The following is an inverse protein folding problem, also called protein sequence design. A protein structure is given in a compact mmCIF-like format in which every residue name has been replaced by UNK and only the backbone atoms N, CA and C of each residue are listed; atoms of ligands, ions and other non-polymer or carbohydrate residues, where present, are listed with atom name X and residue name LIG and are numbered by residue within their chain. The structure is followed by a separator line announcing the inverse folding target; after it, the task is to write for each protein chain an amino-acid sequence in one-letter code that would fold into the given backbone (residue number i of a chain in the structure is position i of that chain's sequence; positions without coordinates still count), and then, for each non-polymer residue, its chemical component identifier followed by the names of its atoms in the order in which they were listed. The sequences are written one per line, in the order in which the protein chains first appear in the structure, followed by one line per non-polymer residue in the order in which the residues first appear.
data_IF_997772389521
#
_entry.id   IF_997772389521
#
_cell.length_a   1.000
_cell.length_b   1.000
_cell.length_c   1.000
_cell.angle_alpha   90.00
_cell.angle_beta   90.00
_cell.angle_gamma   90.00
#
_symmetry.space_group_name_H-M   'P 1'
#
loop_
_entity.id
_entity.type
_entity.pdbx_description
1 polymer ?
#
# COMPACT_ATOMS: atom_id res chain seq x y z
N UNK A 1 51.61 -9.91 -32.72
CA UNK A 1 50.99 -10.96 -31.08
C UNK A 1 49.86 -9.37 -30.88
N UNK A 2 49.08 -9.47 -31.34
CA UNK A 2 47.84 -8.84 -31.02
C UNK A 2 46.29 -9.12 -31.57
N UNK A 3 46.17 -10.32 -30.46
CA UNK A 3 44.42 -10.47 -31.08
C UNK A 3 43.50 -10.78 -29.84
N UNK A 4 43.89 -10.93 -28.29
CA UNK A 4 43.42 -11.50 -27.22
C UNK A 4 42.84 -10.31 -26.50
N UNK A 5 42.74 -9.19 -26.77
CA UNK A 5 42.20 -8.37 -25.95
C UNK A 5 40.94 -7.70 -25.95
N UNK A 6 40.48 -7.14 -27.30
CA UNK A 6 38.90 -7.62 -27.79
C UNK A 6 37.58 -8.83 -27.21
N UNK A 7 37.69 -9.41 -26.83
CA UNK A 7 36.87 -10.36 -26.13
C UNK A 7 36.38 -10.12 -25.20
N UNK A 8 37.52 -9.89 -24.48
CA UNK A 8 37.27 -9.43 -23.13
C UNK A 8 36.61 -8.16 -22.62
N UNK A 9 37.15 -7.09 -23.01
CA UNK A 9 36.89 -5.91 -23.17
C UNK A 9 35.31 -5.30 -23.69
N UNK A 10 34.89 -6.30 -24.14
CA UNK A 10 33.49 -6.53 -24.83
C UNK A 10 32.50 -7.05 -23.81
N UNK A 11 32.92 -8.04 -23.15
CA UNK A 11 32.14 -9.08 -22.23
C UNK A 11 32.35 -8.06 -20.76
N UNK A 12 33.56 -7.17 -20.51
CA UNK A 12 33.61 -6.43 -19.15
C UNK A 12 32.19 -5.59 -19.18
N UNK A 13 32.31 -4.89 -20.60
CA UNK A 13 31.73 -3.67 -21.35
C UNK A 13 30.03 -4.14 -21.18
N UNK A 14 29.51 -5.12 -21.55
CA UNK A 14 28.58 -5.23 -20.91
C UNK A 14 27.57 -6.30 -19.96
N UNK A 15 29.02 -6.14 -18.92
CA UNK A 15 28.45 -6.75 -17.92
C UNK A 15 28.51 -5.93 -17.07
N UNK A 16 28.83 -4.77 -17.16
CA UNK A 16 29.22 -3.57 -16.33
C UNK A 16 27.64 -2.87 -17.01
N UNK A 17 27.28 -2.76 -18.30
CA UNK A 17 26.31 -1.90 -18.87
C UNK A 17 24.71 -2.97 -18.23
N UNK A 18 24.60 -4.05 -17.89
CA UNK A 18 24.13 -4.91 -17.07
C UNK A 18 23.74 -4.63 -15.66
N UNK A 19 24.91 -4.42 -14.82
CA UNK A 19 24.70 -3.80 -13.99
C UNK A 19 24.50 -2.45 -13.46
N UNK A 20 24.36 -1.43 -14.38
CA UNK A 20 24.01 -0.53 -14.34
C UNK A 20 23.12 -0.34 -14.94
N UNK A 21 22.19 -0.86 -15.72
CA UNK A 21 20.52 -1.43 -15.86
C UNK A 21 19.96 -1.97 -14.59
N UNK A 22 20.67 -3.13 -14.05
CA UNK A 22 19.96 -3.36 -12.39
C UNK A 22 20.01 -2.33 -11.22
N UNK A 23 20.94 -1.66 -11.24
CA UNK A 23 20.94 -0.87 -10.18
C UNK A 23 19.50 0.17 -10.35
N UNK A 24 19.60 0.26 -11.38
CA UNK A 24 18.65 1.71 -11.93
C UNK A 24 17.20 1.44 -12.12
N UNK A 25 16.85 -0.07 -12.45
CA UNK A 25 15.88 -0.85 -11.75
C UNK A 25 15.73 -1.13 -10.44
N UNK A 26 16.27 -1.16 -9.49
CA UNK A 26 16.41 -1.41 -7.96
C UNK A 26 16.12 0.18 -7.12
N UNK A 27 16.78 1.46 -7.74
CA UNK A 27 16.47 1.96 -7.42
C UNK A 27 15.31 2.99 -7.95
N UNK A 28 14.46 2.55 -9.23
CA UNK A 28 13.27 2.56 -9.51
C UNK A 28 12.08 1.86 -8.18
N UNK A 29 12.43 0.48 -7.93
CA UNK A 29 11.77 -0.30 -6.92
C UNK A 29 11.58 0.52 -5.97
N UNK A 30 12.86 0.65 -5.44
CA UNK A 30 13.22 1.13 -3.83
C UNK A 30 12.06 3.12 -3.83
N UNK A 31 11.94 3.67 -4.77
CA UNK A 31 11.30 4.75 -5.42
C UNK A 31 9.74 5.14 -5.27
N UNK A 32 9.29 3.40 -5.53
CA UNK A 32 7.87 3.08 -5.53
C UNK A 32 7.71 1.80 -4.40
N UNK A 33 8.62 1.50 -3.35
CA UNK A 33 7.89 0.81 -2.59
C UNK A 33 7.75 2.10 -1.24
N UNK A 34 8.88 3.29 -1.25
CA UNK A 34 8.82 4.47 -0.24
C UNK A 34 7.67 5.17 -0.81
N UNK A 35 7.26 5.35 -1.85
CA UNK A 35 5.97 6.08 -2.49
C UNK A 35 4.70 4.90 -1.91
N UNK A 36 4.63 3.91 -2.08
CA UNK A 36 3.35 2.84 -1.85
C UNK A 36 3.45 3.20 0.08
N UNK A 37 4.55 3.26 0.37
CA UNK A 37 4.45 2.72 1.99
C UNK A 37 3.71 4.41 2.70
N UNK A 38 4.42 5.15 1.80
CA UNK A 38 4.35 6.78 2.47
C UNK A 38 2.41 6.93 2.35
N UNK A 39 2.20 6.68 0.81
CA UNK A 39 0.49 6.87 0.45
C UNK A 39 -0.31 5.54 1.51
N UNK A 40 -0.34 4.60 1.97
CA UNK A 40 -0.79 3.95 2.70
C UNK A 40 -0.76 3.87 4.16
N UNK A 41 0.36 4.66 4.79
CA UNK A 41 0.25 4.98 6.19
C UNK A 41 -0.69 6.47 6.14
N UNK A 42 -0.50 7.11 5.74
CA UNK A 42 -1.73 8.52 5.36
C UNK A 42 -2.57 8.27 5.11
N UNK A 43 -3.10 7.46 4.31
CA UNK A 43 -4.63 7.33 4.62
C UNK A 43 -4.73 6.33 5.47
N UNK A 44 -4.26 5.78 5.97
CA UNK A 44 -4.63 4.45 7.91
C UNK A 44 -4.66 5.58 8.63
N UNK A 45 -3.56 6.67 8.78
CA UNK A 45 -4.05 7.50 9.72
C UNK A 45 -4.86 8.64 9.86
N UNK A 46 -5.48 8.66 8.12
CA UNK A 46 -6.81 9.49 8.07
C UNK A 46 -8.11 8.35 8.62
N UNK A 47 -7.90 7.13 7.73
CA UNK A 47 -9.14 6.55 8.46
C UNK A 47 -9.46 6.20 9.89
N UNK A 48 -8.23 6.26 10.60
CA UNK A 48 -8.04 6.51 11.93
C UNK A 48 -8.93 7.76 12.45
N UNK A 49 -8.34 8.48 12.39
CA UNK A 49 -8.55 10.19 12.85
C UNK A 49 -10.15 10.39 12.19
N UNK A 50 -10.87 9.50 11.46
CA UNK A 50 -12.57 9.48 10.93
C UNK A 50 -12.98 9.05 12.01
N UNK A 51 -12.70 7.54 12.38
CA UNK A 51 -13.22 6.54 12.96
C UNK A 51 -13.24 7.50 14.29
N UNK A 52 -12.09 7.67 14.96
CA UNK A 52 -12.23 8.69 16.10
C UNK A 52 -12.99 9.74 16.24
N UNK A 53 -13.39 10.71 15.40
CA UNK A 53 -14.06 11.45 15.25
C UNK A 53 -15.53 10.91 15.37
N UNK A 54 -15.78 9.82 14.85
CA UNK A 54 -17.08 9.24 14.66
C UNK A 54 -17.57 8.82 16.01
N UNK A 55 -16.48 8.05 16.62
CA UNK A 55 -16.70 7.42 18.75
C UNK A 55 -16.64 8.78 19.13
N UNK A 56 -16.01 10.40 18.97
CA UNK A 56 -16.47 11.30 19.67
C UNK A 56 -18.09 11.99 19.51
N UNK A 57 -18.57 11.65 18.45
CA UNK A 57 -19.40 12.25 17.69
C UNK A 57 -20.93 11.11 18.41
N UNK A 58 -20.66 10.14 18.71
CA UNK A 58 -21.16 8.63 19.52
C UNK A 58 -21.28 9.11 20.77
N UNK A 59 -19.83 9.29 21.50
CA UNK A 59 -19.88 9.93 23.16
C UNK A 59 -20.65 10.81 23.33
N UNK A 60 -20.23 12.13 22.29
CA UNK A 60 -21.09 13.33 22.53
C UNK A 60 -22.89 13.06 22.16
N UNK A 61 -23.15 12.32 21.56
CA UNK A 61 -24.69 12.23 21.25
C UNK A 61 -25.51 11.46 22.92
N UNK A 62 -24.56 10.55 23.50
CA UNK A 62 -25.43 10.10 24.25
C UNK A 62 -25.63 11.23 25.60
N UNK A 63 -25.29 12.25 26.16
CA UNK A 63 -25.60 12.46 26.96
C UNK A 63 -27.26 13.29 26.47
N UNK A 64 -27.25 13.73 25.33
CA UNK A 64 -28.23 14.96 24.13
C UNK A 64 -29.37 13.32 24.20
N UNK A 65 -29.27 11.97 24.50
CA UNK A 65 -30.01 10.89 24.31
C UNK A 65 -31.57 11.73 25.31
N UNK A 66 -30.74 11.54 26.79
CA UNK A 66 -31.48 12.04 27.84
C UNK A 66 -32.24 13.15 27.82
N UNK A 67 -31.88 14.13 26.99
CA UNK A 67 -32.46 15.75 26.58
C UNK A 67 -33.15 15.06 25.38
N UNK A 68 -32.89 14.77 24.13
CA UNK A 68 -33.58 14.18 23.40
C UNK A 68 -34.90 13.47 23.12
N UNK A 69 -35.58 13.06 24.64
CA UNK A 69 -36.53 12.35 24.95
C UNK A 69 -36.54 11.40 24.05
N UNK A 70 -35.42 10.28 24.21
CA UNK A 70 -35.26 8.84 23.92
C UNK A 70 -36.46 7.87 24.50
N UNK A 71 -37.02 8.36 26.02
CA UNK A 71 -38.52 7.70 26.77
C UNK A 71 -39.43 7.69 25.56
N UNK A 72 -39.22 8.98 24.80
CA UNK A 72 -40.65 8.87 23.82
C UNK A 72 -40.08 8.01 22.63
N UNK A 73 -41.01 7.41 21.79
CA UNK A 73 -41.25 6.45 20.48
C UNK A 73 -40.26 7.18 19.39
N UNK A 74 -40.56 8.80 19.25
CA UNK A 74 -40.09 9.28 18.32
C UNK A 74 -38.32 9.79 18.38
N UNK A 75 -37.99 10.03 19.61
CA UNK A 75 -36.89 10.02 19.87
C UNK A 75 -35.69 9.06 19.93
N UNK A 76 -36.11 7.41 20.24
CA UNK A 76 -35.70 6.76 20.16
C UNK A 76 -35.34 6.21 18.73
N UNK A 77 -36.03 6.25 17.83
CA UNK A 77 -36.37 6.51 16.04
C UNK A 77 -35.14 7.18 15.41
N UNK A 78 -35.22 8.45 16.03
CA UNK A 78 -34.40 9.22 15.11
C UNK A 78 -32.81 9.27 15.94
N UNK A 79 -32.60 8.49 17.21
CA UNK A 79 -31.26 7.81 17.37
C UNK A 79 -30.86 6.73 17.15
N UNK A 80 -32.19 6.04 16.72
CA UNK A 80 -31.69 4.97 15.62
C UNK A 80 -31.30 4.98 14.26
N UNK A 81 -32.21 6.14 13.85
CA UNK A 81 -31.08 6.58 12.39
C UNK A 81 -29.86 7.48 12.64
N UNK A 82 -29.40 8.17 13.60
CA UNK A 82 -27.87 8.55 13.78
C UNK A 82 -26.99 7.26 13.56
N UNK A 83 -27.39 6.49 14.96
CA UNK A 83 -26.51 5.16 14.69
C UNK A 83 -26.64 4.53 13.53
N UNK A 84 -27.37 4.26 12.59
CA UNK A 84 -27.43 3.86 11.52
C UNK A 84 -26.62 4.09 10.39
N UNK A 85 -26.56 5.81 10.34
CA UNK A 85 -25.79 6.44 9.79
C UNK A 85 -24.35 6.45 9.71
N UNK A 86 -23.96 6.38 11.16
CA UNK A 86 -22.71 6.57 11.78
C UNK A 86 -22.01 4.78 11.84
N UNK A 87 -22.91 4.02 11.62
CA UNK A 87 -22.41 2.54 11.13
C UNK A 87 -21.75 2.38 9.49
N UNK A 88 -22.97 3.24 8.59
CA UNK A 88 -22.74 3.08 7.06
C UNK A 88 -21.12 3.71 7.28
N UNK A 89 -21.30 4.80 8.00
CA UNK A 89 -19.67 5.48 7.56
C UNK A 89 -18.54 5.02 8.19
N UNK A 90 -18.54 4.12 9.48
CA UNK A 90 -17.76 3.44 9.93
C UNK A 90 -17.21 1.70 8.59
N UNK A 91 -18.60 1.64 8.15
CA UNK A 91 -18.80 0.15 7.00
C UNK A 91 -17.70 0.96 5.93
N UNK A 92 -17.89 1.80 5.81
CA UNK A 92 -17.34 2.65 4.05
C UNK A 92 -15.79 2.80 4.52
N UNK A 93 -15.19 3.28 5.72
CA UNK A 93 -13.85 3.61 6.01
C UNK A 93 -13.49 2.34 5.69
N UNK A 94 -13.83 1.45 6.69
CA UNK A 94 -13.52 0.17 7.06
C UNK A 94 -13.16 -0.59 5.90
N UNK A 95 -14.22 -0.42 4.16
CA UNK A 95 -14.02 -1.46 3.17
C UNK A 95 -13.57 -0.52 2.18
N UNK A 96 -12.91 0.95 2.35
CA UNK A 96 -11.35 1.82 2.03
C UNK A 96 -10.35 1.03 2.36
N UNK A 97 -10.44 1.13 3.84
CA UNK A 97 -8.76 0.29 3.81
C UNK A 97 -8.61 -1.16 3.48
N UNK A 98 -9.27 -1.67 3.22
CA UNK A 98 -9.19 -3.16 2.29
C UNK A 98 -8.86 -2.86 1.54
N UNK A 99 -9.95 -2.27 0.67
CA UNK A 99 -8.91 -2.09 -0.82
C UNK A 99 -7.94 -1.54 -1.12
N UNK A 100 -7.38 -0.71 -0.11
CA UNK A 100 -6.38 -0.03 -0.07
C UNK A 100 -4.93 -1.20 -0.01
N UNK A 101 -5.67 -1.94 1.60
CA UNK A 101 -4.49 -3.42 1.60
C UNK A 101 -4.56 -4.13 0.57
N UNK A 102 -5.33 -4.56 -0.24
CA UNK A 102 -5.07 -5.25 -1.45
C UNK A 102 -4.34 -4.43 -2.69
N UNK A 103 -4.59 -3.07 -2.74
CA UNK A 103 -3.64 -2.68 -3.59
C UNK A 103 -2.15 -2.82 -3.12
N UNK A 104 -2.30 -1.95 -2.26
CA UNK A 104 -0.93 -1.77 -2.00
C UNK A 104 0.14 -3.56 -1.74
N UNK A 105 -0.89 -4.71 -1.22
CA UNK A 105 -0.22 -5.73 -1.41
C UNK A 105 0.42 -6.26 -2.64
N UNK A 106 -1.01 -5.99 -3.90
CA UNK A 106 -0.30 -6.11 -5.21
C UNK A 106 0.53 -5.50 -5.58
N UNK A 107 1.05 -3.93 -5.59
CA UNK A 107 2.25 -3.33 -5.76
C UNK A 107 3.51 -3.83 -5.05
N UNK A 108 3.28 -4.18 -3.64
CA UNK A 108 4.45 -4.88 -2.86
C UNK A 108 4.79 -6.31 -3.54
N UNK A 109 3.86 -7.08 -3.89
CA UNK A 109 3.90 -8.36 -4.58
C UNK A 109 4.96 -8.02 -6.46
N UNK A 110 4.45 -7.14 -6.64
CA UNK A 110 5.17 -6.58 -7.90
C UNK A 110 6.58 -6.35 -7.70
N UNK A 111 6.84 -5.51 -6.85
CA UNK A 111 8.27 -4.94 -6.77
C UNK A 111 9.12 -5.99 -5.61
N UNK A 112 8.51 -7.04 -5.14
CA UNK A 112 9.36 -8.41 -4.91
C UNK A 112 9.84 -9.10 -5.94
N UNK A 113 9.41 -9.06 -7.31
CA UNK A 113 9.73 -9.36 -7.83
C UNK A 113 10.91 -8.85 -8.63
N UNK A 114 11.37 -7.45 -8.66
CA UNK A 114 12.15 -6.91 -9.17
C UNK A 114 13.73 -6.91 -8.36
N UNK A 115 13.73 -7.29 -6.67
CA UNK A 115 14.24 -7.34 -5.72
C UNK A 115 14.66 -9.04 -6.23
N UNK A 116 13.68 -9.91 -6.59
CA UNK A 116 13.76 -11.42 -6.65
C UNK A 116 14.88 -12.01 -7.46
N UNK A 117 14.81 -11.27 -9.08
CA UNK A 117 16.05 -11.50 -10.10
C UNK A 117 17.48 -11.45 -9.78
N UNK A 118 17.60 -13.05 -9.33
CA UNK A 118 19.19 -12.96 -8.67
C UNK A 118 19.80 -13.67 -9.64
N UNK A 119 20.42 -12.91 -10.51
CA UNK A 119 21.19 -13.25 -12.12
C UNK A 119 20.11 -13.87 -12.62
N UNK A 120 20.08 -13.49 -14.40
CA UNK A 120 19.82 -14.88 -15.13
C UNK A 120 20.90 -15.73 -14.93
N UNK A 121 19.44 -16.58 -15.50
CA UNK A 121 20.68 -18.03 -15.30
C UNK A 121 22.09 -17.63 -16.37
N UNK A 122 23.00 -18.00 -15.73
CA UNK A 122 24.25 -18.25 -16.87
C UNK A 122 24.17 -19.65 -16.78
N UNK A 123 23.14 -19.92 -17.72
CA UNK A 123 23.20 -21.38 -18.96
C UNK A 123 24.45 -21.50 -19.98
N UNK A 124 25.68 -21.20 -19.01
CA UNK A 124 27.12 -21.89 -20.14
C UNK A 124 26.34 -22.75 -20.62
N UNK A 125 25.91 -22.50 -22.25
CA UNK A 125 26.07 -23.67 -23.36
C UNK A 125 27.45 -23.96 -23.42
N UNK A 126 27.81 -24.62 -22.48
CA UNK A 126 29.23 -25.50 -23.04
C UNK A 126 29.11 -26.43 -23.35
N UNK A 127 29.43 -27.14 -24.55
CA UNK A 127 29.66 -28.38 -25.49
C UNK A 127 28.94 -29.10 -25.46
N UNK A 128 28.53 -29.71 -27.10
CA UNK A 128 28.64 -30.36 -27.71
C UNK A 128 29.13 -30.07 -28.98
#
# INVERSE_FOLDING_TARGET
MSEQAGPSLDAIQARQAALGRRYDTIVEADGALAEALASAHAIMRESIRRLDAIGAEIEGALPKQEELAADTPMGAREFQKFLLAKQREIAAIVAHAHELDRTKSAVLSSLLAHYADPAGEFRTSERR
#
